data_IF_650963040797
#
_entry.id   IF_650963040797
#
_cell.length_a   1.000
_cell.length_b   1.000
_cell.length_c   1.000
_cell.angle_alpha   90.00
_cell.angle_beta   90.00
_cell.angle_gamma   90.00
#
_symmetry.space_group_name_H-M   'P 1'
#
loop_
_entity.id
_entity.type
_entity.pdbx_description
1 polymer ?
#
# COMPACT_ATOMS: atom_id res chain seq x y z
N UNK A 1 21.98 -8.79 -7.04
CA UNK A 1 20.50 -8.11 -6.35
C UNK A 1 19.88 -7.02 -6.59
N UNK A 2 18.95 -6.29 -6.33
CA UNK A 2 18.01 -5.42 -6.91
C UNK A 2 18.68 -4.21 -6.64
N UNK A 3 19.54 -3.64 -5.71
CA UNK A 3 20.53 -2.49 -5.41
C UNK A 3 21.71 -2.52 -6.87
N UNK A 4 22.27 -3.53 -6.93
CA UNK A 4 23.35 -3.69 -8.05
C UNK A 4 23.21 -3.20 -9.46
N UNK A 5 21.45 -4.13 -9.71
CA UNK A 5 20.75 -4.00 -10.95
C UNK A 5 20.83 -2.28 -11.14
N UNK A 6 20.08 -2.05 -9.98
CA UNK A 6 19.35 -0.53 -10.10
C UNK A 6 20.64 0.35 -10.63
N UNK A 7 21.65 -0.08 -10.13
CA UNK A 7 23.29 0.82 -10.30
C UNK A 7 23.40 0.49 -11.67
N UNK A 8 23.64 -0.43 -11.75
CA UNK A 8 24.10 -0.87 -13.43
C UNK A 8 23.42 -0.42 -14.59
N UNK A 9 21.88 -1.03 -14.12
CA UNK A 9 21.41 -0.07 -15.66
C UNK A 9 20.80 1.59 -15.33
N UNK A 10 21.49 2.31 -14.68
CA UNK A 10 20.90 3.70 -14.08
C UNK A 10 19.40 3.55 -13.46
N UNK A 11 18.79 2.91 -13.18
CA UNK A 11 17.28 2.86 -12.59
C UNK A 11 17.07 3.71 -11.09
N UNK A 12 17.89 3.71 -10.11
CA UNK A 12 17.93 4.31 -9.07
C UNK A 12 19.25 4.95 -8.41
N UNK A 13 19.00 6.06 -8.44
CA UNK A 13 20.51 6.53 -7.28
C UNK A 13 20.12 7.00 -5.98
N UNK A 14 20.72 6.17 -5.18
CA UNK A 14 20.72 6.08 -3.75
C UNK A 14 21.27 7.08 -2.75
N UNK A 15 22.69 7.45 -3.78
CA UNK A 15 23.57 8.33 -3.44
C UNK A 15 23.08 9.50 -3.28
N UNK A 16 22.79 9.94 -4.18
CA UNK A 16 21.50 10.83 -4.76
C UNK A 16 20.41 11.25 -3.84
N UNK A 17 20.21 10.52 -3.28
CA UNK A 17 19.22 10.45 -2.19
C UNK A 17 19.14 10.86 -1.17
N UNK A 18 20.70 10.67 -0.10
CA UNK A 18 21.09 10.23 0.66
C UNK A 18 21.55 12.05 0.84
N UNK A 19 22.27 12.73 -0.65
CA UNK A 19 22.70 13.90 -0.27
C UNK A 19 21.91 14.84 -0.66
N UNK A 20 20.20 14.51 -0.65
CA UNK A 20 19.16 15.27 -0.90
C UNK A 20 18.50 14.98 0.82
N UNK A 21 18.10 14.19 1.58
CA UNK A 21 16.83 13.81 2.13
C UNK A 21 17.79 13.07 3.22
N UNK A 22 18.89 12.48 3.07
CA UNK A 22 19.22 11.44 4.36
C UNK A 22 19.34 9.88 3.64
N UNK A 23 19.50 8.83 4.23
CA UNK A 23 18.88 7.73 3.66
C UNK A 23 18.05 7.08 3.76
N UNK A 24 17.11 6.24 3.14
CA UNK A 24 15.65 5.48 2.66
C UNK A 24 14.78 6.65 1.97
N UNK A 25 15.41 7.59 0.95
CA UNK A 25 14.89 7.95 -0.24
C UNK A 25 15.50 8.10 -1.31
N UNK A 26 15.11 6.93 -1.76
CA UNK A 26 15.99 6.85 -3.15
C UNK A 26 15.09 7.71 -4.33
N UNK A 27 16.04 8.14 -5.63
CA UNK A 27 15.62 8.74 -6.98
C UNK A 27 16.08 7.47 -7.52
N UNK A 28 14.61 7.71 -8.02
CA UNK A 28 14.56 7.13 -9.18
C UNK A 28 15.04 7.55 -10.66
N UNK A 29 15.26 7.17 -11.84
CA UNK A 29 16.11 7.82 -12.72
C UNK A 29 15.28 6.94 -14.04
N UNK A 30 15.08 7.20 -15.24
CA UNK A 30 15.50 6.84 -16.55
C UNK A 30 13.73 5.71 -16.97
N UNK A 31 14.62 4.62 -16.86
CA UNK A 31 13.65 3.64 -17.07
C UNK A 31 12.94 2.75 -15.58
N UNK A 32 13.78 3.41 -14.42
CA UNK A 32 13.21 3.08 -13.61
C UNK A 32 12.30 4.01 -12.78
N UNK A 33 12.23 5.12 -13.21
CA UNK A 33 11.08 6.20 -12.51
C UNK A 33 9.70 6.00 -13.42
N UNK A 34 9.98 5.30 -14.88
CA UNK A 34 9.24 5.31 -15.23
C UNK A 34 8.37 3.88 -15.50
N UNK A 35 9.29 2.90 -14.96
CA UNK A 35 8.50 1.64 -14.34
C UNK A 35 7.56 1.80 -13.18
N UNK A 36 8.06 3.05 -12.07
CA UNK A 36 7.21 3.04 -11.05
C UNK A 36 6.03 3.83 -11.46
N UNK A 37 5.89 4.74 -12.30
CA UNK A 37 4.82 5.50 -12.75
C UNK A 37 4.01 4.12 -13.77
N UNK A 38 4.30 3.18 -14.04
CA UNK A 38 3.58 2.24 -14.62
C UNK A 38 2.65 1.38 -13.50
N UNK A 39 3.51 0.79 -13.22
CA UNK A 39 3.10 0.27 -11.90
C UNK A 39 2.12 0.67 -11.22
N UNK A 40 1.99 1.94 -10.95
CA UNK A 40 1.22 2.75 -10.47
C UNK A 40 -0.07 2.79 -11.56
N UNK A 41 0.13 3.13 -12.22
CA UNK A 41 -1.28 3.28 -13.31
C UNK A 41 -1.70 1.92 -13.45
N UNK A 42 -1.04 0.87 -13.66
CA UNK A 42 -1.35 -0.43 -13.49
C UNK A 42 -2.29 -1.37 -12.67
N UNK A 43 -1.89 -0.68 -10.97
CA UNK A 43 -2.62 -0.56 -10.24
C UNK A 43 -4.01 0.10 -9.92
N UNK A 44 -3.79 1.35 -10.29
CA UNK A 44 -4.96 2.02 -10.19
C UNK A 44 -6.12 1.41 -11.46
N UNK A 45 -5.65 1.05 -12.63
CA UNK A 45 -6.43 0.55 -13.63
C UNK A 45 -7.40 -0.48 -13.37
N UNK A 46 -6.45 -1.82 -12.85
CA UNK A 46 -6.92 -2.99 -11.98
C UNK A 46 -7.78 -2.70 -11.34
N UNK A 47 -7.67 -1.92 -10.08
CA UNK A 47 -8.86 -1.51 -9.48
C UNK A 47 -10.28 -1.33 -9.44
N UNK A 48 -10.07 -0.25 -10.78
CA UNK A 48 -11.19 0.64 -11.49
C UNK A 48 -11.90 -0.72 -11.99
N UNK A 49 -11.18 -1.49 -12.89
CA UNK A 49 -11.63 -2.33 -13.19
C UNK A 49 -12.50 -3.55 -12.59
N UNK A 50 -12.49 -3.74 -11.27
CA UNK A 50 -12.95 -3.90 -10.26
C UNK A 50 -14.22 -3.28 -9.10
N UNK A 51 -14.33 -2.43 -10.11
CA UNK A 51 -15.42 -1.38 -9.37
C UNK A 51 -14.89 -0.62 -8.07
N UNK A 52 -14.34 -0.15 -7.75
CA UNK A 52 -13.77 0.99 -6.94
C UNK A 52 -13.66 2.10 -7.88
N UNK A 53 -13.70 3.42 -7.34
CA UNK A 53 -14.25 4.49 -7.23
C UNK A 53 -12.09 5.46 -7.28
N UNK A 54 -11.75 5.77 -8.19
CA UNK A 54 -10.52 6.41 -7.88
C UNK A 54 -10.75 7.84 -7.16
N UNK A 55 -9.87 7.92 -6.28
CA UNK A 55 -10.25 9.06 -5.35
C UNK A 55 -8.43 9.59 -4.99
N UNK A 56 -8.27 10.98 -5.19
CA UNK A 56 -7.05 11.41 -4.93
C UNK A 56 -7.04 12.37 -3.76
N UNK A 57 -6.76 12.07 -2.22
CA UNK A 57 -6.73 12.32 -0.99
C UNK A 57 -5.31 13.28 -0.63
N UNK A 58 -5.71 14.31 0.07
CA UNK A 58 -4.47 14.87 0.54
C UNK A 58 -3.64 14.33 1.39
N UNK A 59 -2.26 14.71 0.65
CA UNK A 59 -1.11 13.53 1.96
C UNK A 59 -0.29 14.35 3.01
N UNK A 60 -1.22 15.55 4.00
CA UNK A 60 -1.23 15.86 4.81
C UNK A 60 -2.62 15.78 5.84
N UNK A 61 -2.94 15.42 7.18
CA UNK A 61 -4.06 15.24 7.97
C UNK A 61 -4.07 15.87 8.85
N UNK A 62 -4.41 16.24 9.59
CA UNK A 62 -4.73 16.35 10.93
C UNK A 62 -5.20 15.23 11.77
N UNK A 63 -4.74 15.47 12.89
CA UNK A 63 -4.50 14.63 14.56
C UNK A 63 -5.70 14.03 14.28
N UNK A 64 -7.06 13.95 13.95
CA UNK A 64 -8.32 13.45 14.64
C UNK A 64 -8.22 12.58 12.98
N UNK A 65 -7.80 12.72 12.00
CA UNK A 65 -7.70 11.76 11.29
C UNK A 65 -6.20 10.40 11.34
N UNK A 66 -5.46 11.14 11.85
CA UNK A 66 -4.84 9.82 12.49
C UNK A 66 -5.41 8.76 13.27
N UNK A 67 -5.88 9.45 14.06
CA UNK A 67 -6.93 9.08 15.35
C UNK A 67 -8.02 8.14 15.42
N UNK A 68 -8.70 8.87 13.75
CA UNK A 68 -9.79 7.77 13.25
C UNK A 68 -9.71 6.36 12.66
N UNK A 69 -8.19 6.19 11.85
CA UNK A 69 -7.99 4.70 11.78
C UNK A 69 -7.23 4.37 12.28
N UNK A 70 -6.92 4.63 13.79
CA UNK A 70 -5.79 4.13 14.87
C UNK A 70 -4.37 4.17 14.57
N UNK A 71 -3.95 5.11 13.58
CA UNK A 71 -2.42 5.25 13.26
C UNK A 71 -1.70 5.97 14.83
N UNK A 72 -2.84 7.01 15.38
CA UNK A 72 -2.54 7.47 16.55
C UNK A 72 -4.02 6.96 17.33
N UNK A 73 -3.62 6.95 18.74
CA UNK A 73 -1.83 7.33 19.58
C UNK A 73 -0.88 6.49 18.71
N UNK A 74 0.47 7.73 18.67
CA UNK A 74 1.62 7.16 17.35
C UNK A 74 2.37 6.38 18.20
N UNK A 75 2.27 4.83 18.34
CA UNK A 75 3.46 3.56 18.70
C UNK A 75 4.80 4.10 18.02
N UNK A 76 5.59 4.62 18.86
CA UNK A 76 6.82 4.87 18.39
C UNK A 76 7.38 6.07 17.80
N UNK A 77 6.27 6.85 16.91
CA UNK A 77 6.41 8.53 16.30
C UNK A 77 6.52 7.55 15.08
N UNK A 78 5.93 6.94 14.47
CA UNK A 78 6.03 6.18 12.75
C UNK A 78 5.49 7.31 12.03
N UNK A 79 4.37 8.08 12.09
CA UNK A 79 4.32 9.57 11.22
C UNK A 79 5.10 10.83 11.46
N UNK A 80 5.33 10.95 10.41
CA UNK A 80 5.89 12.58 10.15
C UNK A 80 5.13 13.82 10.93
N UNK A 81 5.25 14.02 11.56
CA UNK A 81 4.64 15.24 12.10
C UNK A 81 5.11 16.61 11.78
N UNK A 82 4.20 17.75 10.95
CA UNK A 82 4.40 18.74 10.89
C UNK A 82 4.40 19.94 11.90
N UNK A 83 5.22 20.40 12.53
CA UNK A 83 4.86 21.07 14.28
C UNK A 83 3.73 22.15 13.83
N UNK A 84 4.38 23.72 12.86
CA UNK A 84 4.10 24.72 12.79
C UNK A 84 2.09 24.68 12.33
N UNK A 85 1.92 23.64 11.25
CA UNK A 85 0.54 23.09 11.37
C UNK A 85 -0.33 22.18 11.65
N UNK A 86 0.43 21.80 12.96
CA UNK A 86 0.56 20.76 13.58
C UNK A 86 -0.27 19.35 12.89
N UNK A 87 -0.59 18.85 11.43
CA UNK A 87 -0.70 18.01 10.43
C UNK A 87 0.59 17.02 10.42
N UNK A 88 -0.22 15.76 10.04
CA UNK A 88 1.10 14.89 10.07
C UNK A 88 0.88 14.56 8.11
N UNK A 89 1.87 13.89 7.99
CA UNK A 89 2.46 13.04 6.54
C UNK A 89 1.47 11.66 6.72
N UNK A 90 0.90 11.36 6.06
CA UNK A 90 0.36 10.31 5.50
C UNK A 90 1.65 8.68 5.91
N UNK A 91 0.74 7.62 6.67
CA UNK A 91 1.81 6.39 6.20
C UNK A 91 1.06 5.75 5.10
N UNK A 92 -0.05 6.26 4.77
CA UNK A 92 -0.60 5.02 3.95
C UNK A 92 -2.16 5.93 2.99
N UNK A 93 -2.58 5.67 2.10
CA UNK A 93 -3.68 6.64 1.44
C UNK A 93 -4.97 6.17 2.66
N UNK A 94 -4.71 4.80 2.92
CA UNK A 94 -6.07 4.73 4.05
C UNK A 94 -6.21 5.61 4.93
N UNK A 95 -5.89 6.52 5.67
CA UNK A 95 -5.65 7.40 6.20
C UNK A 95 -6.76 8.56 5.65
N UNK A 96 -6.52 9.24 4.97
CA UNK A 96 -7.20 10.25 4.44
C UNK A 96 -8.66 9.44 3.65
N UNK A 97 -8.54 8.27 3.13
CA UNK A 97 -9.92 7.68 2.64
C UNK A 97 -10.40 7.45 3.04
N UNK A 98 -10.58 6.39 4.09
CA UNK A 98 -11.16 6.38 5.30
C UNK A 98 -11.90 7.29 6.52
N UNK A 99 -10.89 8.32 6.27
CA UNK A 99 -11.93 9.95 7.08
C UNK A 99 -12.25 10.43 5.74
N UNK A 100 -12.65 10.01 4.88
CA UNK A 100 -14.10 11.11 3.32
C UNK A 100 -15.35 10.69 4.26
N UNK A 101 -15.27 9.29 5.31
CA UNK A 101 -16.41 9.27 5.83
C UNK A 101 -16.98 9.18 7.09
N UNK A 102 -16.02 10.26 7.87
CA UNK A 102 -15.77 10.75 9.34
C UNK A 102 -17.06 11.30 9.68
N UNK A 103 -17.86 11.40 10.74
CA UNK A 103 -18.78 12.54 11.33
C UNK A 103 -20.16 11.65 9.79
N UNK A 104 -20.37 10.89 9.21
CA UNK A 104 -20.75 10.57 7.84
C UNK A 104 -22.35 9.28 8.48
N UNK A 105 -23.58 9.74 8.17
CA UNK A 105 -24.30 8.29 7.69
C UNK A 105 -24.97 8.59 6.85
N UNK A 106 -24.44 7.27 6.41
CA UNK A 106 -25.02 6.89 5.35
C UNK A 106 -26.05 5.88 5.09
N UNK A 107 -26.81 6.37 3.77
CA UNK A 107 -27.78 5.68 3.07
C UNK A 107 -27.36 3.92 2.73
N UNK A 108 -28.32 3.01 3.06
CA UNK A 108 -27.91 1.56 2.84
C UNK A 108 -27.81 1.14 1.80
N UNK A 109 -28.68 1.87 0.78
CA UNK A 109 -27.92 1.52 -0.84
C UNK A 109 -27.21 2.03 -1.47
N UNK A 110 -25.91 3.19 -0.61
CA UNK A 110 -24.80 3.34 -1.11
C UNK A 110 -23.78 2.32 -0.61
N UNK A 111 -23.85 1.74 0.47
CA UNK A 111 -23.28 0.55 0.49
C UNK A 111 -23.38 -0.59 -0.53
N UNK A 112 -22.16 -1.01 -0.97
CA UNK A 112 -21.13 -1.12 -0.76
C UNK A 112 -19.84 -0.15 -1.06
N UNK A 113 -19.24 0.86 -0.24
CA UNK A 113 -18.51 1.64 -1.19
C UNK A 113 -17.15 1.21 -1.14
N UNK A 114 -16.46 1.47 -2.44
CA UNK A 114 -15.16 0.79 -2.33
C UNK A 114 -14.57 1.71 -3.31
N UNK A 115 -13.77 2.42 -2.90
CA UNK A 115 -12.00 3.49 -3.29
C UNK A 115 -10.81 2.77 -3.30
N UNK A 116 -10.21 3.29 -4.39
CA UNK A 116 -8.86 2.87 -4.78
C UNK A 116 -8.35 4.44 -4.73
N UNK A 117 -6.67 4.36 -4.10
CA UNK A 117 -6.07 5.71 -4.19
C UNK A 117 -4.63 5.73 -4.63
N UNK A 118 -3.91 6.16 -5.14
CA UNK A 118 -2.64 6.37 -4.97
C UNK A 118 -2.39 7.56 -4.10
N UNK A 119 -1.05 6.77 -3.47
CA UNK A 119 -0.44 8.30 -2.87
C UNK A 119 1.17 8.20 -2.45
N UNK A 120 2.02 9.08 -2.40
CA UNK A 120 3.44 8.99 -1.71
C UNK A 120 3.22 8.89 -0.13
N UNK A 121 3.94 7.47 0.27
CA UNK A 121 3.64 7.48 2.18
C UNK A 121 4.54 7.82 2.40
N UNK A 122 4.80 8.27 3.44
CA UNK A 122 5.51 8.55 4.29
C UNK A 122 5.69 8.04 6.04
N UNK A 123 7.23 6.98 6.36
CA UNK A 123 7.11 6.64 7.77
C UNK A 123 8.41 6.94 7.88
N UNK A 124 8.50 7.45 9.62
CA UNK A 124 9.89 7.58 10.11
C UNK A 124 10.85 6.53 10.40
N UNK A 125 10.20 5.27 10.14
CA UNK A 125 10.85 3.86 10.16
C UNK A 125 11.52 3.89 11.56
N UNK A 126 11.58 4.83 12.50
CA UNK A 126 11.39 4.79 13.58
C UNK A 126 12.24 3.58 14.54
N UNK A 127 13.18 3.62 14.55
CA UNK A 127 13.56 2.03 15.59
C UNK A 127 14.26 0.57 14.48
N UNK A 128 14.22 1.03 13.23
CA UNK A 128 14.62 0.46 12.28
C UNK A 128 16.19 0.60 11.75
N UNK A 129 17.21 -0.48 12.18
CA UNK A 129 18.66 -0.16 12.12
C UNK A 129 19.12 -1.76 11.86
N UNK A 130 20.13 -1.28 10.76
CA UNK A 130 21.12 -2.60 10.41
C UNK A 130 21.01 -2.79 8.82
N UNK A 131 21.77 -4.26 8.58
CA UNK A 131 21.16 -4.50 6.86
C UNK A 131 20.15 -4.64 6.96
N UNK A 132 18.81 -4.97 7.64
CA UNK A 132 17.98 -4.83 6.55
C UNK A 132 17.45 -3.60 5.94
N UNK A 133 18.07 -2.80 6.09
CA UNK A 133 17.89 -1.37 5.22
C UNK A 133 18.09 -1.13 4.16
N UNK A 134 18.90 -2.02 3.20
CA UNK A 134 19.80 -1.49 2.23
C UNK A 134 18.34 -1.91 0.73
N UNK A 135 18.91 -0.82 -0.16
CA UNK A 135 17.99 -1.09 -1.09
C UNK A 135 16.11 -0.63 -1.05
N UNK A 136 15.67 -1.17 -1.67
CA UNK A 136 14.34 -1.08 -1.45
C UNK A 136 13.56 -1.80 -0.14
N UNK A 137 14.53 -2.48 0.49
CA UNK A 137 13.25 -3.16 1.37
C UNK A 137 13.16 -2.05 2.47
N UNK A 138 13.29 -1.01 3.05
CA UNK A 138 12.63 0.10 3.91
C UNK A 138 13.45 1.44 3.68
N UNK A 139 12.19 1.87 3.41
CA UNK A 139 12.30 3.23 2.95
C UNK A 139 11.31 4.55 4.06
N UNK A 140 11.65 5.39 4.00
CA UNK A 140 10.98 6.74 4.63
C UNK A 140 10.10 7.10 3.85
N UNK A 141 9.96 7.04 2.13
CA UNK A 141 9.08 7.78 1.33
C UNK A 141 8.88 6.41 -0.06
N UNK A 142 7.95 5.85 0.13
CA UNK A 142 7.11 5.21 -1.35
C UNK A 142 6.15 5.63 -1.47
N UNK A 143 5.99 4.62 -3.23
CA UNK A 143 4.56 4.99 -3.46
C UNK A 143 3.80 3.75 -3.20
N UNK A 144 2.82 3.59 -2.98
CA UNK A 144 1.38 3.19 -2.56
C UNK A 144 0.03 3.04 -3.71
N UNK A 145 -0.68 2.23 -4.15
CA UNK A 145 -2.02 2.27 -4.65
C UNK A 145 -2.59 1.65 -3.48
N UNK A 146 -3.19 2.05 -2.51
CA UNK A 146 -4.88 1.38 -1.77
C UNK A 146 -6.45 1.09 -2.41
N UNK A 147 -6.28 -0.15 -1.75
CA UNK A 147 -8.09 0.10 -1.53
C UNK A 147 -8.72 0.52 -0.15
N UNK A 148 -9.66 0.93 -0.05
CA UNK A 148 -10.66 1.08 1.08
C UNK A 148 -12.17 0.31 0.51
N UNK A 149 -12.83 -0.10 1.63
CA UNK A 149 -14.41 -0.75 1.80
C UNK A 149 -14.96 0.15 2.55
N UNK A 150 -15.69 0.40 2.56
CA UNK A 150 -16.78 0.41 3.67
C UNK A 150 -17.77 -0.73 3.48
N UNK A 151 -18.56 -1.31 4.00
CA UNK A 151 -18.62 -2.28 3.89
C UNK A 151 -20.50 -2.87 5.05
N UNK A 152 -21.39 -3.61 4.72
CA UNK A 152 -21.88 -3.98 6.04
C UNK A 152 -21.83 -4.87 6.59
N UNK A 153 -21.72 -4.87 8.13
CA UNK A 153 -21.41 -5.96 8.83
C UNK A 153 -21.32 -7.27 8.78
N UNK A 154 -21.97 -7.50 8.45
CA UNK A 154 -22.84 -9.40 7.61
C UNK A 154 -21.81 -9.57 6.96
N UNK A 155 -21.28 -8.56 5.77
CA UNK A 155 -20.62 -9.14 4.26
C UNK A 155 -19.42 -8.86 5.12
N UNK A 156 -18.57 -8.43 5.50
CA UNK A 156 -17.44 -7.78 6.17
C UNK A 156 -16.42 -9.02 5.81
N UNK A 157 -16.44 -9.82 6.60
CA UNK A 157 -15.75 -11.65 6.24
C UNK A 157 -15.64 -11.75 4.90
N UNK A 158 -16.75 -11.85 4.11
CA UNK A 158 -16.47 -12.64 3.13
C UNK A 158 -15.79 -11.62 1.59
N UNK A 159 -16.18 -10.28 2.18
CA UNK A 159 -15.72 -9.27 1.60
C UNK A 159 -13.95 -9.33 1.19
N UNK A 160 -13.99 -9.60 2.81
CA UNK A 160 -12.26 -9.93 2.81
C UNK A 160 -11.40 -10.88 1.91
N UNK A 161 -12.00 -11.86 1.54
CA UNK A 161 -11.59 -12.79 0.91
C UNK A 161 -11.88 -12.70 -0.53
N UNK A 162 -12.75 -12.14 -1.07
CA UNK A 162 -13.19 -11.04 -2.68
C UNK A 162 -11.70 -9.93 -2.72
N UNK A 163 -11.32 -9.58 -1.48
CA UNK A 163 -10.01 -8.29 -1.86
C UNK A 163 -8.56 -9.25 -1.85
N UNK A 164 -8.45 -10.47 -0.84
CA UNK A 164 -7.61 -11.36 -0.90
C UNK A 164 -7.29 -12.27 -2.54
N UNK A 165 -8.42 -12.43 -3.40
CA UNK A 165 -8.58 -13.13 -4.24
C UNK A 165 -7.96 -11.77 -5.41
N UNK A 166 -8.34 -10.13 -5.13
CA UNK A 166 -8.09 -9.58 -6.27
C UNK A 166 -6.53 -8.94 -6.15
N UNK A 167 -6.08 -9.10 -4.98
CA UNK A 167 -4.53 -8.89 -4.52
C UNK A 167 -4.06 -10.17 -5.26
N UNK A 168 -4.14 -11.55 -5.07
CA UNK A 168 -3.97 -12.29 -6.14
C UNK A 168 -3.56 -12.39 -7.53
N UNK A 169 -4.73 -11.84 -8.24
CA UNK A 169 -5.16 -11.91 -9.61
C UNK A 169 -3.62 -10.47 -9.76
N UNK A 170 -3.33 -9.31 -9.48
CA UNK A 170 -2.57 -8.19 -9.34
C UNK A 170 -0.88 -9.48 -9.04
N UNK A 171 -0.88 -9.65 -8.41
CA UNK A 171 0.51 -10.54 -8.40
C UNK A 171 0.75 -11.99 -9.38
N UNK A 172 -0.54 -12.30 -9.81
CA UNK A 172 -0.52 -13.25 -11.12
C UNK A 172 -0.48 -12.66 -12.20
N UNK A 173 -0.48 -11.23 -12.60
CA UNK A 173 -0.39 -10.78 -14.08
C UNK A 173 0.34 -9.67 -13.85
N UNK A 174 1.71 -9.62 -12.40
CA UNK A 174 3.06 -8.98 -12.37
C UNK A 174 4.28 -10.56 -12.41
N UNK A 175 3.40 -11.74 -12.63
CA UNK A 175 4.30 -13.35 -13.01
C UNK A 175 5.38 -13.07 -11.83
N UNK A 176 5.12 -12.92 -10.62
CA UNK A 176 5.91 -12.75 -9.60
C UNK A 176 5.26 -14.28 -8.59
N UNK A 177 6.36 -14.92 -8.27
CA UNK A 177 6.14 -15.84 -7.29
C UNK A 177 5.99 -15.37 -5.43
N UNK A 178 4.49 -16.13 -4.94
CA UNK A 178 4.17 -15.20 -4.04
C UNK A 178 3.44 -16.12 -2.78
N UNK A 179 3.40 -15.77 -1.52
CA UNK A 179 2.39 -16.97 -0.92
C UNK A 179 1.72 -15.77 -0.15
N UNK A 180 0.88 -16.30 0.22
CA UNK A 180 -0.39 -15.65 1.28
C UNK A 180 -0.14 -16.33 2.67
N UNK A 181 -0.06 -15.16 3.78
CA UNK A 181 -0.08 -15.70 5.47
C UNK A 181 -1.06 -14.91 6.19
N UNK A 182 -2.17 -15.98 6.77
CA UNK A 182 -3.22 -15.07 7.82
C UNK A 182 -2.46 -14.96 9.05
N UNK A 183 -2.23 -13.70 9.42
CA UNK A 183 -1.56 -13.03 10.56
C UNK A 183 -1.98 -13.97 11.58
N UNK A 184 -1.01 -14.80 12.82
CA UNK A 184 -1.23 -14.84 14.13
C UNK A 184 -1.91 -13.12 14.95
N UNK A 185 -2.23 -13.82 16.34
CA UNK A 185 -3.25 -12.44 17.09
C UNK A 185 -1.54 -12.07 17.62
N UNK A 186 -0.79 -12.38 17.54
CA UNK A 186 0.69 -11.30 17.99
C UNK A 186 1.10 -10.42 17.21
N UNK A 187 1.09 -10.85 15.54
CA UNK A 187 1.64 -10.30 14.38
C UNK A 187 0.18 -9.43 14.04
N UNK A 188 -1.04 -9.16 14.05
CA UNK A 188 -1.90 -8.24 14.19
C UNK A 188 -1.93 -7.23 14.35
N UNK A 189 -1.60 -6.18 13.14
CA UNK A 189 -2.04 -4.61 13.76
C UNK A 189 -2.92 -4.35 14.53
N UNK A 190 -3.06 -3.80 15.77
CA UNK A 190 -3.34 -3.08 16.55
C UNK A 190 -5.29 -2.67 16.34
N UNK A 191 -5.33 -2.15 15.07
CA UNK A 191 -7.04 -2.14 14.80
C UNK A 191 -7.24 -3.13 13.53
N UNK A 192 -6.60 -4.24 13.21
CA UNK A 192 -7.30 -5.05 12.66
C UNK A 192 -7.60 -6.06 13.06
N UNK A 193 -9.08 -6.78 12.91
CA UNK A 193 -9.67 -7.71 13.56
C UNK A 193 -9.00 -9.58 13.10
N UNK A 194 -9.15 -9.27 11.40
CA UNK A 194 -8.17 -9.97 10.84
C UNK A 194 -7.78 -9.65 9.71
N UNK A 195 -5.91 -10.45 9.21
CA UNK A 195 -5.31 -9.95 8.39
C UNK A 195 -4.73 -10.85 7.48
N UNK A 196 -4.53 -10.77 6.17
CA UNK A 196 -3.85 -11.24 5.52
C UNK A 196 -2.35 -10.63 5.01
N UNK A 197 -1.19 -11.03 4.71
CA UNK A 197 -0.63 -10.60 4.67
C UNK A 197 0.60 -11.66 3.09
N UNK A 198 0.69 -10.63 1.69
CA UNK A 198 1.31 -10.99 0.91
C UNK A 198 2.76 -11.23 0.78
N UNK A 199 3.69 -11.62 0.58
CA UNK A 199 4.58 -11.99 0.09
C UNK A 199 5.19 -12.62 -0.97
N UNK A 200 6.55 -11.63 -1.89
CA UNK A 200 6.98 -12.29 -3.16
C UNK A 200 8.17 -12.60 -3.10
N UNK A 201 8.88 -13.77 -3.29
CA UNK A 201 10.33 -14.05 -3.32
C UNK A 201 11.00 -13.36 -4.01
N UNK A 202 12.43 -12.76 -3.13
CA UNK A 202 13.47 -12.20 -3.53
C UNK A 202 14.24 -13.37 -4.14
N UNK A 203 14.47 -13.19 -5.65
CA UNK A 203 15.54 -14.35 -5.77
C UNK A 203 16.89 -14.17 -5.36
N UNK A 204 17.50 -12.68 -5.58
CA UNK A 204 19.25 -12.56 -4.95
C UNK A 204 19.45 -12.15 -3.53
N UNK A 205 18.41 -12.29 -2.42
CA UNK A 205 18.19 -12.16 -1.19
C UNK A 205 17.70 -13.48 -0.38
N UNK A 206 17.40 -14.43 -0.91
CA UNK A 206 16.78 -15.74 -0.80
C UNK A 206 15.88 -15.66 0.12
N UNK A 207 14.48 -14.69 0.45
CA UNK A 207 13.35 -14.10 1.52
C UNK A 207 12.28 -14.01 0.56
N UNK A 208 11.55 -13.99 1.47
CA UNK A 208 10.04 -13.43 1.15
C UNK A 208 9.95 -12.16 1.49
N UNK A 209 9.16 -11.19 0.83
CA UNK A 209 9.05 -10.02 1.04
C UNK A 209 8.02 -9.50 1.60
N UNK A 210 7.16 -9.21 2.05
CA UNK A 210 5.71 -8.33 2.36
C UNK A 210 5.55 -6.99 1.31
N UNK A 211 4.84 -7.26 0.23
CA UNK A 211 3.99 -6.75 -0.65
C UNK A 211 3.17 -6.03 -0.64
N UNK A 212 1.69 -6.72 0.41
CA UNK A 212 0.84 -6.60 0.94
C UNK A 212 -0.06 -6.89 1.76
N UNK A 213 -0.73 -6.36 2.51
CA UNK A 213 -1.65 -6.65 3.83
C UNK A 213 -2.93 -5.90 3.42
N UNK A 214 -3.98 -7.02 3.78
CA UNK A 214 -5.02 -6.60 3.51
C UNK A 214 -5.99 -7.26 4.80
N UNK A 215 -6.48 -6.00 5.74
CA UNK A 215 -7.11 -6.08 6.92
C UNK A 215 -8.72 -5.79 7.13
N UNK A 216 -9.36 -6.36 7.63
CA UNK A 216 -11.14 -6.44 8.32
C UNK A 216 -10.86 -5.58 9.54
N UNK A 217 -10.91 -4.45 10.06
CA UNK A 217 -10.94 -3.59 10.81
C UNK A 217 -12.16 -3.73 11.75
N UNK A 218 -13.25 -4.60 11.31
CA UNK A 218 -14.63 -4.87 11.57
C UNK A 218 -15.51 -3.40 12.27
N UNK A 219 -15.80 -3.13 13.56
CA UNK A 219 -15.85 -1.59 13.97
C UNK A 219 -15.18 -1.15 14.56
N UNK A 220 -13.73 -0.60 14.78
CA UNK A 220 -12.47 -0.33 14.94
C UNK A 220 -12.50 0.88 14.50
N UNK A 221 -12.08 1.26 13.18
CA UNK A 221 -12.24 2.68 12.75
C UNK A 221 -13.48 3.40 12.65
N UNK A 222 -14.62 2.47 11.95
CA UNK A 222 -16.18 3.48 12.35
C UNK A 222 -16.40 3.47 13.42
N UNK A 223 -16.02 3.37 14.66
CA UNK A 223 -16.60 3.84 15.68
C UNK A 223 -15.87 5.05 16.33
N UNK A 224 -14.16 4.76 15.82
CA UNK A 224 -13.84 6.48 16.12
C UNK A 224 -14.17 6.98 15.18
N UNK A 225 -14.20 6.90 14.21
CA UNK A 225 -15.11 7.91 12.94
C UNK A 225 -15.93 8.31 12.90
N UNK A 226 -17.10 7.71 14.41
CA UNK A 226 -18.54 8.09 13.98
C UNK A 226 -19.01 7.82 12.53
N UNK A 227 -19.02 6.58 11.81
CA UNK A 227 -19.32 6.24 10.67
C UNK A 227 -20.19 5.42 10.71
N UNK A 228 -21.53 5.55 10.09
CA UNK A 228 -22.55 4.58 10.22
C UNK A 228 -23.48 4.42 9.33
N UNK A 229 -24.51 3.76 9.33
CA UNK A 229 -25.67 4.01 8.11
C UNK A 229 -26.39 3.34 8.55
N UNK A 230 -27.87 3.67 7.73
CA UNK A 230 -29.48 3.71 8.69
C UNK A 230 -29.88 2.47 8.05
N UNK A 231 -29.91 1.29 8.86
CA UNK A 231 -30.49 -0.19 8.44
C UNK A 231 -31.49 -0.53 8.89
N UNK A 232 -32.31 -0.86 8.71
CA UNK A 232 -34.18 -1.24 9.04
C UNK A 232 -34.55 -0.23 10.30
N UNK A 233 -34.49 0.91 9.66
CA UNK A 233 -34.96 2.12 10.57
C UNK A 233 -33.78 2.24 12.07
N UNK A 234 -33.12 1.69 12.32
CA UNK A 234 -31.53 2.26 13.35
C UNK A 234 -30.57 2.27 12.60
N UNK A 235 -29.64 3.58 13.66
CA UNK A 235 -28.19 3.29 12.64
C UNK A 235 -27.02 2.54 13.65
N UNK A 236 -26.23 1.76 12.57
CA UNK A 236 -25.33 0.83 12.76
C UNK A 236 -24.28 1.24 12.42
N UNK A 237 -23.10 0.96 12.97
CA UNK A 237 -21.73 1.10 12.48
C UNK A 237 -21.31 0.19 11.06
N UNK A 238 -20.73 0.91 10.11
CA UNK A 238 -20.47 -0.11 9.06
C UNK A 238 -18.61 -0.57 9.54
N UNK A 239 -18.39 -1.92 9.15
CA UNK A 239 -17.11 -1.97 9.28
C UNK A 239 -16.38 -1.62 7.69
N UNK A 240 -15.33 -1.62 8.35
CA UNK A 240 -14.08 -1.04 7.43
C UNK A 240 -12.85 -1.54 7.29
N UNK A 241 -12.74 -2.32 5.43
CA UNK A 241 -11.18 -2.74 5.28
C UNK A 241 -10.72 -2.03 4.36
N UNK A 242 -9.60 -2.46 4.61
CA UNK A 242 -8.29 -1.87 3.20
C UNK A 242 -7.69 -2.88 3.08
N UNK A 243 -6.81 -2.57 2.12
CA UNK A 243 -5.99 -3.22 1.39
C UNK A 243 -4.37 -2.69 0.35
N UNK A 244 -3.79 -3.00 0.90
CA UNK A 244 -2.30 -2.22 -0.11
C UNK A 244 -2.52 -3.25 -1.25
N UNK A 245 -3.45 -2.79 -2.43
CA UNK A 245 -3.47 -2.94 -3.77
C UNK A 245 -2.15 -3.40 -4.58
N UNK A 246 -1.18 -2.61 -4.48
CA UNK A 246 0.67 -3.17 -4.30
C UNK A 246 1.39 -1.85 -3.30
N UNK A 247 2.29 -2.41 -2.50
CA UNK A 247 3.57 -1.04 -1.74
C UNK A 247 4.72 -1.19 -3.19
N UNK A 248 4.87 -0.10 -3.98
CA UNK A 248 5.67 -0.63 -5.27
C UNK A 248 7.22 -1.02 -4.59
N UNK A 249 7.98 -0.12 -3.98
CA UNK A 249 9.64 -0.43 -3.24
C UNK A 249 10.16 -2.01 -3.50
N UNK A 250 9.14 -2.65 -2.48
CA UNK A 250 9.29 -4.44 -2.96
C UNK A 250 8.87 -5.42 -4.28
N UNK A 251 7.99 -4.53 -4.53
CA UNK A 251 7.63 -5.57 -6.04
C UNK A 251 8.88 -4.92 -6.85
N UNK A 252 9.21 -3.45 -6.96
CA UNK A 252 10.28 -3.53 -7.99
C UNK A 252 11.15 -3.89 -7.38
N UNK A 253 12.19 -4.38 -5.93
CA UNK A 253 12.98 -5.35 -5.87
C UNK A 253 12.51 -6.71 -6.38
N UNK A 254 11.49 -7.33 -6.78
CA UNK A 254 11.07 -8.92 -7.03
C UNK A 254 11.34 -8.53 -7.87
N UNK A 255 10.48 -7.65 -9.28
CA UNK A 255 10.51 -7.66 -10.36
C UNK A 255 11.95 -7.50 -11.33
N UNK A 256 13.08 -6.88 -10.49
CA UNK A 256 14.17 -6.67 -11.31
C UNK A 256 15.22 -7.87 -10.90
N UNK A 257 14.85 -8.76 -9.46
CA UNK A 257 15.56 -9.99 -9.36
C UNK A 257 15.27 -10.59 -10.02
N UNK A 258 13.44 -11.16 -9.57
CA UNK A 258 13.05 -12.41 -10.60
C UNK A 258 12.83 -12.14 -12.22
N UNK A 259 13.11 -11.28 -12.65
CA UNK A 259 13.16 -11.27 -14.51
C UNK A 259 14.52 -11.16 -14.79
N UNK A 260 15.87 -11.78 -14.44
CA UNK A 260 16.79 -11.56 -15.03
C UNK A 260 17.14 -12.69 -16.04
N UNK A 261 17.46 -11.93 -17.35
CA UNK A 261 17.67 -12.74 -18.45
C UNK A 261 19.40 -12.22 -18.92
N UNK A 262 20.07 -13.29 -19.69
CA UNK A 262 21.18 -13.15 -20.86
C UNK A 262 21.33 -11.77 -21.18
N UNK A 263 20.09 -10.93 -21.79
CA UNK A 263 19.95 -9.73 -22.56
C UNK A 263 19.70 -8.50 -21.93
N UNK A 264 19.56 -9.17 -20.38
CA UNK A 264 18.74 -7.80 -19.28
C UNK A 264 17.36 -8.39 -18.72
N UNK A 265 16.71 -7.03 -18.16
CA UNK A 265 15.59 -7.73 -16.80
C UNK A 265 14.24 -7.49 -18.21
N UNK A 266 13.91 -8.77 -17.97
CA UNK A 266 12.60 -8.65 -18.87
C UNK A 266 11.59 -8.30 -17.79
N UNK A 267 10.21 -7.40 -18.56
CA UNK A 267 9.37 -7.17 -17.85
C UNK A 267 7.79 -7.91 -17.72
N UNK A 268 7.28 -8.47 -16.82
CA UNK A 268 5.94 -8.78 -17.44
C UNK A 268 5.38 -8.36 -18.63
N UNK A 269 4.67 -8.95 -19.48
CA UNK A 269 3.95 -8.58 -20.23
C UNK A 269 2.97 -7.25 -19.71
N UNK A 270 2.10 -7.40 -19.14
CA UNK A 270 1.23 -6.69 -18.62
C UNK A 270 1.67 -5.18 -18.35
N UNK A 271 3.02 -5.68 -17.95
CA UNK A 271 3.67 -3.84 -16.68
C UNK A 271 4.25 -3.37 -18.33
N UNK A 272 4.83 -4.09 -19.35
CA UNK A 272 5.43 -3.68 -20.18
C UNK A 272 4.89 -2.59 -21.32
N UNK A 273 3.26 -3.03 -21.21
CA UNK A 273 2.54 -2.09 -21.93
C UNK A 273 2.01 -1.49 -21.69
N UNK A 274 2.09 -0.75 -20.29
CA UNK A 274 2.15 0.23 -19.25
C UNK A 274 3.51 1.15 -20.07
N UNK A 275 4.12 0.32 -19.32
CA UNK A 275 5.83 0.92 -19.53
C UNK A 275 6.23 1.53 -20.70
N UNK A 276 6.17 0.80 -21.52
CA UNK A 276 6.31 1.30 -23.05
C UNK A 276 8.02 0.60 -23.48
N UNK A 277 8.12 -0.28 -22.81
CA UNK A 277 9.43 -1.39 -23.07
C UNK A 277 9.24 -2.26 -22.24
N UNK A 278 9.71 -3.52 -22.99
CA UNK A 278 9.70 -4.74 -22.58
C UNK A 278 11.28 -5.19 -21.84
N UNK A 279 12.08 -4.51 -22.31
CA UNK A 279 13.52 -5.31 -21.59
C UNK A 279 14.18 -3.58 -20.96
N UNK A 280 15.03 -3.84 -19.72
CA UNK A 280 15.78 -3.33 -18.96
C UNK A 280 17.09 -3.52 -19.17
N UNK A 281 18.10 -2.69 -19.83
CA UNK A 281 19.44 -3.46 -20.48
C UNK A 281 19.70 -1.81 -20.80
#
# INVERSE_FOLDING_TARGET
PHWELAKKYNLIDFELGVKIAGAGFPVYLGKGARLQRALVQYFLDKNVEKGYTEVNPPHVVNEASGFGTGQLPDKEGQMYYINEDKLYLIPTAEVPVTNLYRDVLLDEKDLPIKNTAFSQCYRREAGSYGAHVRGLNRLHQFEKVEIVRIEKPENSYAVLEEMVEHIKEILTDLELPFRVLRLCGGDTGFASAMTYDFEVWSAAQEMWLEVSSVSNFETFQANRLKCRYKGDGKSQLVHTLNGSAMALPRIMAALLENNQTADGIKLPKKIAEYARFDVIN
#
